data_IF_756913274907
#
_entry.id   IF_756913274907
#
_cell.length_a   1.000
_cell.length_b   1.000
_cell.length_c   1.000
_cell.angle_alpha   90.00
_cell.angle_beta   90.00
_cell.angle_gamma   90.00
#
_symmetry.space_group_name_H-M   'P 1'
#
loop_
_entity.id
_entity.type
_entity.pdbx_description
1 polymer ?
#
# COMPACT_ATOMS: atom_id res chain seq x y z
N UNK A 1 12.56 7.29 -14.20
CA UNK A 1 11.67 7.80 -13.76
C UNK A 1 10.91 6.11 -13.22
N UNK A 2 10.26 6.12 -11.97
CA UNK A 2 9.55 5.07 -11.23
C UNK A 2 7.88 4.80 -12.41
N UNK A 3 8.15 3.92 -13.23
CA UNK A 3 6.87 3.55 -13.60
C UNK A 3 6.08 3.62 -12.90
N UNK A 4 4.79 4.70 -12.59
CA UNK A 4 3.53 4.64 -12.30
C UNK A 4 3.07 3.07 -12.75
N UNK A 5 2.71 2.05 -11.87
CA UNK A 5 2.27 0.86 -12.37
C UNK A 5 0.34 1.23 -12.09
N UNK A 6 -0.56 0.60 -12.65
CA UNK A 6 -1.69 0.10 -11.92
C UNK A 6 -2.04 -0.58 -10.55
N UNK A 7 -2.69 0.27 -9.57
CA UNK A 7 -2.72 -0.71 -7.82
C UNK A 7 -3.02 -2.09 -8.63
N UNK A 8 -3.87 -2.51 -9.35
CA UNK A 8 -4.26 -4.02 -9.46
C UNK A 8 -2.82 -4.58 -9.67
N UNK A 9 -1.78 -4.11 -10.50
CA UNK A 9 -0.37 -5.33 -10.36
C UNK A 9 0.46 -5.00 -8.77
N UNK A 10 -0.46 -4.42 -8.59
CA UNK A 10 0.70 -4.63 -6.89
C UNK A 10 0.70 -5.89 -6.25
N UNK A 11 1.99 -5.93 -5.29
CA UNK A 11 2.19 -6.96 -5.10
C UNK A 11 1.47 -7.08 -3.63
N UNK A 12 0.34 -7.92 -3.80
CA UNK A 12 -0.48 -8.58 -2.69
C UNK A 12 0.46 -9.42 -1.47
N UNK A 13 1.39 -9.52 -1.28
CA UNK A 13 1.67 -10.32 0.01
C UNK A 13 2.15 -9.32 0.36
N UNK A 14 2.17 -8.43 0.94
CA UNK A 14 2.36 -7.67 1.94
C UNK A 14 4.00 -6.89 2.01
N UNK A 15 4.57 -7.35 0.97
CA UNK A 15 5.79 -6.01 0.00
C UNK A 15 4.87 -4.87 0.40
N UNK A 16 6.51 -4.38 1.18
CA UNK A 16 6.21 -2.40 1.43
C UNK A 16 6.28 -1.87 0.00
N UNK A 17 5.31 -0.45 -1.05
CA UNK A 17 5.14 -0.22 -1.85
C UNK A 17 5.46 0.57 -1.84
N UNK A 18 5.28 1.89 -2.71
CA UNK A 18 5.19 3.07 -2.93
C UNK A 18 4.05 3.21 -3.73
N UNK A 19 2.50 4.13 -3.20
CA UNK A 19 1.44 4.31 -3.45
C UNK A 19 1.11 5.60 -3.67
N UNK A 20 0.51 5.96 -5.02
CA UNK A 20 -0.49 7.10 -5.11
C UNK A 20 -1.75 7.15 -4.81
N UNK A 21 -2.37 8.11 -3.76
CA UNK A 21 -3.77 7.92 -3.91
C UNK A 21 -4.19 9.54 -3.62
N UNK A 22 -5.37 9.50 -4.12
CA UNK A 22 -5.90 10.77 -3.54
C UNK A 22 -7.12 11.03 -2.89
N UNK A 23 -6.57 12.25 -1.88
CA UNK A 23 -7.42 12.32 -0.89
C UNK A 23 -8.78 13.27 -1.33
N UNK A 24 -9.97 13.38 -0.23
CA UNK A 24 -11.05 13.41 -0.08
C UNK A 24 -11.11 14.74 -0.96
N UNK A 25 -9.83 15.39 -0.57
CA UNK A 25 -9.54 17.04 -0.82
C UNK A 25 -8.98 16.89 -2.17
N UNK A 26 -8.87 16.22 -2.92
CA UNK A 26 -8.57 15.70 -4.56
C UNK A 26 -7.13 16.09 -4.28
N UNK A 27 -6.11 16.06 -3.61
CA UNK A 27 -4.70 16.04 -3.68
C UNK A 27 -4.02 14.55 -3.72
N UNK A 28 -2.83 14.64 -4.63
CA UNK A 28 -2.04 13.43 -5.30
C UNK A 28 -1.72 13.45 -3.59
N UNK A 29 -0.87 12.23 -3.17
CA UNK A 29 -0.58 12.09 -1.92
C UNK A 29 0.49 10.51 -2.59
N UNK A 30 1.84 10.84 -1.97
CA UNK A 30 2.53 9.88 -2.24
C UNK A 30 2.82 9.09 -0.92
N UNK A 31 2.81 8.02 -0.61
CA UNK A 31 2.94 6.96 0.63
C UNK A 31 3.62 5.48 0.72
N UNK A 32 4.16 4.93 1.36
CA UNK A 32 4.72 3.96 1.27
C UNK A 32 3.27 2.93 2.29
N UNK A 33 2.37 1.87 1.41
CA UNK A 33 1.79 1.47 1.94
C UNK A 33 2.03 -0.32 1.66
N UNK A 34 1.32 -1.32 2.55
CA UNK A 34 1.82 -2.63 2.57
C UNK A 34 -0.20 -3.21 2.04
N UNK A 35 -0.19 -3.90 1.57
CA UNK A 35 -1.32 -4.52 1.14
C UNK A 35 -1.42 -5.50 2.33
N UNK A 36 -2.79 -5.56 2.97
CA UNK A 36 -2.87 -6.83 3.80
C UNK A 36 -4.06 -7.57 3.31
N UNK A 37 -3.63 -8.21 3.38
CA UNK A 37 -4.85 -9.43 2.66
C UNK A 37 -5.52 -10.59 4.30
N UNK A 38 -6.84 -10.61 3.84
CA UNK A 38 -7.55 -11.18 5.31
C UNK A 38 -7.13 -12.58 5.14
N UNK A 39 -6.27 -13.13 4.24
CA UNK A 39 -5.77 -14.66 4.89
C UNK A 39 -4.72 -14.80 5.55
N UNK A 40 -3.98 -13.53 5.75
CA UNK A 40 -2.76 -13.33 6.06
C UNK A 40 -3.27 -12.58 7.45
N UNK A 41 -4.41 -11.98 7.35
CA UNK A 41 -4.97 -11.89 8.87
C UNK A 41 -5.54 -12.38 10.00
N UNK A 42 -6.06 -13.85 9.28
CA UNK A 42 -6.67 -15.11 9.73
C UNK A 42 -5.68 -15.85 10.39
N UNK A 43 -4.50 -15.74 9.23
CA UNK A 43 -3.68 -16.65 9.48
C UNK A 43 -2.79 -16.14 11.11
N UNK A 44 -2.86 -14.58 11.16
CA UNK A 44 -1.77 -14.20 12.18
C UNK A 44 -2.21 -14.60 13.60
N UNK A 45 -3.63 -14.92 13.43
CA UNK A 45 -4.14 -14.86 14.96
C UNK A 45 -4.51 -13.51 15.69
N UNK A 46 -5.63 -12.96 15.55
CA UNK A 46 -6.50 -11.88 16.33
C UNK A 46 -7.12 -11.26 15.69
N UNK A 47 -7.87 -9.79 16.12
CA UNK A 47 -9.07 -9.25 15.93
C UNK A 47 -9.03 -8.42 14.24
N UNK A 48 -9.61 -9.55 13.29
CA UNK A 48 -9.65 -8.61 11.72
C UNK A 48 -10.99 -8.74 11.30
N UNK A 49 -11.42 -7.64 10.55
CA UNK A 49 -12.43 -7.46 10.24
C UNK A 49 -12.52 -7.92 8.43
N UNK A 50 -13.49 -7.68 7.95
CA UNK A 50 -13.32 -7.60 6.20
C UNK A 50 -12.97 -6.64 5.85
N UNK A 51 -13.39 -5.16 6.58
CA UNK A 51 -12.64 -3.94 6.23
C UNK A 51 -11.63 -3.95 6.85
N UNK A 52 -10.34 -4.89 7.30
CA UNK A 52 -9.09 -4.88 7.09
C UNK A 52 -8.43 -5.18 5.73
N UNK A 53 -8.92 -5.42 5.16
CA UNK A 53 -8.28 -5.87 3.51
C UNK A 53 -8.58 -4.51 2.69
N UNK A 54 -6.98 -4.57 2.01
CA UNK A 54 -6.96 -3.37 1.31
C UNK A 54 -5.09 -3.14 1.56
N UNK A 55 -4.91 -1.54 1.09
CA UNK A 55 -3.81 -0.54 1.64
C UNK A 55 -3.93 -0.07 2.53
N UNK A 56 -2.80 -0.43 2.92
CA UNK A 56 -2.44 0.69 4.28
C UNK A 56 -1.32 1.12 4.83
N UNK A 57 -1.46 2.09 4.74
CA UNK A 57 -0.03 3.07 4.62
C UNK A 57 0.23 4.12 5.94
N UNK A 58 1.18 3.89 6.62
CA UNK A 58 1.85 5.04 7.53
C UNK A 58 1.34 5.92 6.84
N UNK A 59 0.47 6.73 7.96
CA UNK A 59 0.22 8.37 8.00
C UNK A 59 0.69 9.09 8.75
N UNK A 60 1.09 8.82 10.52
CA UNK A 60 2.28 8.86 11.12
C UNK A 60 3.18 7.65 11.37
N UNK A 61 3.87 8.46 12.53
CA UNK A 61 5.38 6.85 13.12
C UNK A 61 5.14 6.09 13.41
N UNK A 62 3.69 5.61 13.98
CA UNK A 62 3.14 4.76 14.73
C UNK A 62 1.74 4.25 13.85
N UNK A 63 1.04 5.18 13.46
CA UNK A 63 -0.79 5.16 12.64
C UNK A 63 -0.53 4.88 11.40
N UNK A 64 -1.34 3.83 10.60
CA UNK A 64 -1.44 2.88 10.10
C UNK A 64 -3.20 3.50 9.50
N UNK A 65 -3.14 3.93 8.14
CA UNK A 65 -4.66 4.24 7.92
C UNK A 65 -4.95 3.35 6.58
N UNK A 66 -6.37 2.52 6.48
CA UNK A 66 -6.62 1.92 5.14
C UNK A 66 -6.50 3.24 3.97
N UNK A 67 -6.22 2.94 2.88
CA UNK A 67 -6.08 4.27 1.42
C UNK A 67 -6.63 3.43 0.22
N UNK A 68 -6.78 3.86 -1.02
CA UNK A 68 -7.08 3.70 -1.78
C UNK A 68 -6.80 4.27 -2.31
N UNK A 69 -5.63 3.82 -3.00
CA UNK A 69 -4.42 4.10 -4.21
C UNK A 69 -4.78 3.88 -5.72
N UNK A 70 -4.52 4.58 -6.65
CA UNK A 70 -4.91 4.22 -7.99
C UNK A 70 -4.17 3.54 -8.57
N UNK A 71 -2.22 4.14 -8.48
CA UNK A 71 -1.19 3.45 -9.47
C UNK A 71 -0.03 3.42 -7.61
N UNK A 72 0.41 2.54 -8.10
CA UNK A 72 2.20 2.20 -7.52
C UNK A 72 3.08 2.38 -8.00
N UNK A 73 4.48 2.22 -7.64
CA UNK A 73 5.72 1.88 -8.06
C UNK A 73 6.33 1.32 -6.78
N UNK A 74 7.80 0.24 -7.35
CA UNK A 74 8.51 -0.11 -6.70
C UNK A 74 8.99 0.99 -5.10
N UNK A 75 9.34 0.78 -3.89
CA UNK A 75 10.12 1.51 -3.22
C UNK A 75 11.03 1.61 -3.10
N UNK A 76 11.73 2.51 -3.48
CA UNK A 76 13.13 3.42 -4.35
C UNK A 76 13.05 2.44 -5.57
N UNK A 77 12.62 3.19 -6.53
CA UNK A 77 13.11 3.30 -7.87
C UNK A 77 14.42 3.84 -7.76
N UNK A 78 15.06 3.29 -8.64
CA UNK A 78 16.52 3.24 -8.71
C UNK A 78 17.48 2.62 -7.34
N UNK A 79 18.40 1.57 -7.47
CA UNK A 79 19.43 0.85 -8.09
C UNK A 79 19.11 -0.89 -8.01
N UNK A 80 18.64 -1.10 -8.83
CA UNK A 80 18.86 -2.87 -9.11
C UNK A 80 18.86 -3.10 -10.55
N UNK A 81 19.38 -2.28 -11.56
CA UNK A 81 19.73 -2.86 -13.03
C UNK A 81 21.41 -2.67 -13.05
N UNK A 82 22.20 -3.54 -12.72
CA UNK A 82 23.70 -3.80 -13.04
C UNK A 82 23.40 -6.11 -13.01
#
# INVERSE_FOLDING_TARGET
MSAKLPIATAPTDGTKVTVYWTDRDGQENESVAQYRSLARLKVAGGQWDDSDEGWWAYVDSDTQKRIVPHSWSKAGGDDDDE
#
